data_IF_928799105482
#
_entry.id   IF_928799105482
#
_cell.length_a   1.000
_cell.length_b   1.000
_cell.length_c   1.000
_cell.angle_alpha   90.00
_cell.angle_beta   90.00
_cell.angle_gamma   90.00
#
_symmetry.space_group_name_H-M   'P 1'
#
loop_
_entity.id
_entity.type
_entity.pdbx_description
1 polymer ?
#
# COMPACT_ATOMS: atom_id res chain seq x y z
N UNK A 1 47.30 22.40 -40.36
CA UNK A 1 46.29 22.15 -39.20
C UNK A 1 45.03 21.44 -39.51
N UNK A 2 44.80 20.69 -39.85
CA UNK A 2 43.87 19.49 -40.78
C UNK A 2 42.70 19.34 -39.65
N UNK A 3 41.93 20.69 -40.24
CA UNK A 3 40.35 20.29 -39.72
C UNK A 3 39.66 18.98 -39.87
N UNK A 4 39.61 17.93 -39.37
CA UNK A 4 39.34 16.32 -38.91
C UNK A 4 38.03 17.10 -38.12
N UNK A 5 36.75 16.90 -38.88
CA UNK A 5 35.77 16.55 -37.74
C UNK A 5 35.84 15.18 -37.27
N UNK A 6 36.12 15.20 -36.06
CA UNK A 6 36.23 13.38 -35.51
C UNK A 6 35.23 13.25 -34.94
N UNK A 7 34.01 13.84 -35.25
CA UNK A 7 32.37 13.32 -35.03
C UNK A 7 31.53 13.75 -35.19
N UNK A 8 30.90 13.82 -36.45
CA UNK A 8 29.46 14.06 -36.71
C UNK A 8 28.61 14.57 -35.32
N UNK A 9 28.25 15.33 -34.57
CA UNK A 9 27.61 15.51 -33.56
C UNK A 9 26.22 15.75 -33.60
N UNK A 10 25.15 15.09 -33.38
CA UNK A 10 23.94 15.12 -33.99
C UNK A 10 23.18 16.74 -33.49
N UNK A 11 22.31 17.29 -34.23
CA UNK A 11 21.63 18.39 -34.35
C UNK A 11 20.94 18.60 -33.02
N UNK A 12 21.59 19.60 -32.09
CA UNK A 12 20.44 19.64 -30.60
C UNK A 12 19.39 20.35 -31.44
N UNK A 13 18.17 20.59 -30.86
CA UNK A 13 17.10 21.25 -30.73
C UNK A 13 16.40 21.69 -29.86
N UNK A 14 16.40 22.65 -29.43
CA UNK A 14 16.04 23.20 -27.90
C UNK A 14 14.17 22.75 -28.19
N UNK A 15 13.32 22.52 -27.32
CA UNK A 15 12.00 22.53 -27.35
C UNK A 15 11.28 24.04 -27.22
N UNK A 16 11.38 25.13 -27.85
CA UNK A 16 11.07 26.58 -28.25
C UNK A 16 9.29 26.33 -28.56
N UNK A 17 9.23 25.23 -29.23
CA UNK A 17 7.46 24.68 -29.55
C UNK A 17 6.76 24.16 -28.82
N UNK A 18 5.21 24.50 -28.91
CA UNK A 18 4.43 24.17 -28.36
C UNK A 18 4.05 22.07 -28.76
N UNK A 19 4.84 22.08 -29.47
CA UNK A 19 4.40 20.49 -30.65
C UNK A 19 5.46 19.79 -29.66
N UNK A 20 5.11 18.73 -29.21
CA UNK A 20 6.00 17.58 -29.06
C UNK A 20 6.61 17.24 -30.12
N UNK A 21 8.62 17.05 -29.94
CA UNK A 21 9.15 16.62 -30.98
C UNK A 21 10.43 15.12 -30.74
N UNK A 22 10.32 14.40 -31.32
CA UNK A 22 10.97 13.35 -31.46
C UNK A 22 12.48 13.53 -32.09
N UNK A 23 13.26 12.87 -31.55
CA UNK A 23 14.95 12.78 -30.92
C UNK A 23 15.92 12.00 -30.14
N UNK A 24 17.24 12.25 -30.49
CA UNK A 24 17.93 11.89 -29.49
C UNK A 24 18.41 12.38 -28.56
N UNK A 25 18.27 11.65 -27.19
CA UNK A 25 18.60 12.45 -26.12
C UNK A 25 19.43 12.19 -25.49
N UNK A 26 20.19 13.46 -24.48
CA UNK A 26 21.84 13.73 -24.43
C UNK A 26 21.81 11.79 -24.43
N UNK A 27 23.18 11.34 -24.48
CA UNK A 27 23.85 9.89 -24.49
C UNK A 27 24.15 10.19 -22.69
N UNK A 28 23.78 9.00 -21.92
CA UNK A 28 24.65 8.74 -20.90
C UNK A 28 25.82 7.65 -20.91
N UNK A 29 26.74 8.17 -20.36
CA UNK A 29 27.84 7.55 -20.07
C UNK A 29 28.63 7.68 -18.74
N UNK A 30 28.90 6.51 -18.30
CA UNK A 30 29.49 6.31 -16.76
C UNK A 30 29.82 5.24 -16.72
N UNK A 31 30.39 4.83 -15.13
CA UNK A 31 31.23 3.80 -14.88
C UNK A 31 30.45 3.29 -13.50
N UNK A 32 30.10 2.11 -13.22
CA UNK A 32 29.64 1.33 -12.14
C UNK A 32 30.50 0.28 -11.65
N UNK A 33 31.07 0.17 -10.88
CA UNK A 33 32.32 -1.27 -10.12
C UNK A 33 31.41 -2.57 -10.22
N UNK A 34 30.02 -2.39 -10.42
CA UNK A 34 29.23 -3.94 -10.46
C UNK A 34 29.45 -3.95 -11.97
N UNK A 35 28.95 -3.36 -12.77
CA UNK A 35 28.66 -3.58 -14.49
C UNK A 35 29.79 -2.63 -15.19
N UNK A 36 30.51 -2.54 -14.82
CA UNK A 36 31.85 -1.39 -15.73
C UNK A 36 31.36 -0.35 -16.43
N UNK A 37 32.00 -0.20 -17.54
CA UNK A 37 31.74 1.35 -18.64
C UNK A 37 29.88 1.04 -18.58
N UNK A 38 29.34 1.83 -18.50
CA UNK A 38 27.53 2.07 -19.32
C UNK A 38 27.58 3.38 -20.35
N UNK A 39 27.18 2.49 -21.13
CA UNK A 39 26.57 4.01 -22.13
C UNK A 39 25.39 2.98 -22.40
N UNK A 40 24.08 4.28 -22.83
CA UNK A 40 23.00 4.30 -23.06
C UNK A 40 22.61 5.65 -23.90
N UNK A 41 21.83 5.55 -24.62
CA UNK A 41 21.29 5.88 -25.81
C UNK A 41 20.15 5.89 -26.47
N UNK A 42 19.53 6.86 -25.85
CA UNK A 42 17.67 7.22 -25.76
C UNK A 42 17.57 7.86 -27.13
N UNK A 43 16.40 7.45 -27.67
CA UNK A 43 15.68 7.57 -29.02
C UNK A 43 13.97 8.09 -27.80
N UNK A 44 13.70 9.53 -28.00
CA UNK A 44 12.87 9.48 -27.76
C UNK A 44 11.54 9.77 -28.71
N UNK A 45 10.68 8.94 -28.79
CA UNK A 45 9.31 9.22 -29.89
C UNK A 45 8.14 9.50 -29.62
N UNK A 46 8.12 10.57 -29.89
CA UNK A 46 6.07 10.99 -29.63
C UNK A 46 5.81 11.08 -31.36
N UNK A 47 5.23 10.06 -30.84
CA UNK A 47 4.27 9.80 -32.49
C UNK A 47 2.86 10.14 -32.30
N UNK A 48 2.46 11.17 -31.03
CA UNK A 48 1.45 11.34 -31.09
C UNK A 48 0.98 12.61 -30.31
N UNK A 49 0.51 13.65 -29.95
CA UNK A 49 0.07 14.91 -28.49
C UNK A 49 -0.03 13.86 -27.74
N UNK A 50 -0.85 12.68 -27.39
CA UNK A 50 -0.78 12.06 -25.77
C UNK A 50 -0.43 10.72 -25.91
N UNK A 51 1.03 10.28 -26.50
CA UNK A 51 1.44 9.02 -26.11
C UNK A 51 2.91 9.23 -26.93
N UNK A 52 3.98 8.40 -26.12
CA UNK A 52 5.19 8.52 -26.34
C UNK A 52 6.09 7.04 -26.01
N UNK A 53 6.81 6.92 -26.73
CA UNK A 53 7.83 5.55 -26.63
C UNK A 53 9.04 6.22 -26.68
N UNK A 54 9.86 5.88 -25.18
CA UNK A 54 11.33 5.74 -25.27
C UNK A 54 12.07 4.34 -25.78
N UNK A 55 12.83 4.68 -26.54
CA UNK A 55 13.84 3.20 -26.84
C UNK A 55 15.18 3.74 -26.08
N UNK A 56 15.82 2.79 -25.52
CA UNK A 56 16.70 2.99 -24.60
C UNK A 56 17.91 2.02 -24.85
N UNK A 57 18.57 1.72 -25.83
CA UNK A 57 19.46 0.65 -26.00
C UNK A 57 20.75 1.30 -24.69
N UNK A 58 21.09 0.08 -24.04
CA UNK A 58 22.33 0.01 -22.99
C UNK A 58 23.18 -0.89 -23.45
N UNK A 59 24.56 -0.68 -22.94
CA UNK A 59 25.53 -1.38 -23.19
C UNK A 59 26.56 -1.26 -21.98
N UNK A 60 27.15 -2.31 -21.28
CA UNK A 60 27.43 -2.58 -19.78
C UNK A 60 28.48 -3.58 -20.18
N UNK A 61 30.23 -2.81 -20.03
CA UNK A 61 31.16 -3.85 -20.19
C UNK A 61 31.32 -4.91 -19.70
N UNK A 62 30.95 -5.16 -18.33
CA UNK A 62 31.42 -6.23 -17.14
C UNK A 62 29.73 -6.68 -17.27
N UNK A 63 29.17 -6.75 -17.95
CA UNK A 63 27.72 -7.35 -17.45
C UNK A 63 26.58 -7.83 -19.14
N UNK A 64 26.60 -6.99 -20.12
CA UNK A 64 26.49 -7.36 -21.40
C UNK A 64 25.66 -6.27 -22.00
N UNK A 65 24.68 -6.14 -22.86
CA UNK A 65 23.75 -5.17 -23.63
C UNK A 65 22.87 -5.78 -23.59
N UNK A 66 21.96 -4.52 -23.81
CA UNK A 66 19.94 -4.84 -23.44
C UNK A 66 19.62 -3.25 -24.11
N UNK A 67 18.41 -2.91 -23.34
CA UNK A 67 17.86 -1.82 -23.32
C UNK A 67 16.33 -1.81 -22.32
N UNK A 68 15.91 -0.48 -22.53
CA UNK A 68 14.75 -0.01 -22.03
C UNK A 68 13.56 0.16 -22.98
N UNK A 69 12.35 -0.22 -23.11
CA UNK A 69 11.37 0.38 -23.88
C UNK A 69 10.40 1.19 -22.86
N UNK A 70 10.40 2.13 -22.63
CA UNK A 70 9.28 3.44 -21.20
C UNK A 70 8.31 3.66 -22.47
N UNK A 71 6.79 3.00 -22.74
CA UNK A 71 5.93 3.79 -23.48
C UNK A 71 4.96 4.60 -22.33
N UNK A 72 4.53 5.89 -22.49
CA UNK A 72 3.32 6.36 -21.96
C UNK A 72 2.33 6.64 -22.43
N UNK A 73 1.06 6.74 -22.09
CA UNK A 73 0.01 7.03 -22.89
C UNK A 73 -1.10 7.92 -22.19
N UNK A 74 -1.42 8.80 -22.54
CA UNK A 74 -3.36 9.15 -22.00
C UNK A 74 -4.05 9.78 -23.05
N UNK A 75 -4.95 8.29 -23.17
CA UNK A 75 -6.24 8.32 -23.68
C UNK A 75 -7.00 8.93 -23.15
N UNK A 76 -7.50 9.84 -22.58
CA UNK A 76 -8.07 11.00 -22.07
C UNK A 76 -7.80 11.44 -20.62
N UNK A 77 -8.76 12.59 -20.17
CA UNK A 77 -8.54 12.98 -18.98
C UNK A 77 -8.57 12.21 -17.58
N UNK A 78 -8.99 10.93 -17.89
CA UNK A 78 -9.76 9.71 -16.72
C UNK A 78 -8.96 8.48 -17.07
N UNK A 79 -8.11 8.41 -18.33
CA UNK A 79 -7.41 7.43 -18.72
C UNK A 79 -6.17 7.42 -18.90
N UNK A 80 -5.22 6.60 -18.91
CA UNK A 80 -3.72 6.81 -18.75
C UNK A 80 -2.83 5.89 -17.81
N UNK A 81 -1.62 5.69 -18.63
CA UNK A 81 -0.83 3.97 -18.68
C UNK A 81 0.44 4.54 -18.86
N UNK A 82 1.56 3.95 -18.17
CA UNK A 82 2.75 4.00 -18.24
C UNK A 82 3.23 2.65 -17.98
N UNK A 83 4.21 1.54 -19.41
CA UNK A 83 4.72 0.47 -19.10
C UNK A 83 6.33 0.87 -19.54
N UNK A 84 7.26 -0.01 -18.87
CA UNK A 84 8.23 -0.16 -18.84
C UNK A 84 9.16 -1.58 -19.12
N UNK A 85 9.28 -1.78 -20.29
CA UNK A 85 9.98 -3.30 -20.63
C UNK A 85 11.38 -3.15 -20.52
N UNK A 86 12.41 -3.53 -19.73
CA UNK A 86 13.77 -3.78 -19.85
C UNK A 86 14.00 -5.13 -20.11
N UNK A 87 14.91 -5.29 -21.15
CA UNK A 87 15.80 -6.44 -21.28
C UNK A 87 17.38 -6.36 -21.47
N UNK A 88 18.00 -7.61 -20.96
CA UNK A 88 19.15 -7.24 -21.10
C UNK A 88 19.21 -8.90 -21.24
N UNK A 89 20.65 -8.98 -22.29
CA UNK A 89 21.39 -10.30 -22.68
C UNK A 89 22.84 -10.06 -22.00
N UNK A 90 22.70 -11.08 -20.55
CA UNK A 90 23.84 -11.02 -20.33
C UNK A 90 25.09 -11.51 -20.80
N UNK A 91 26.12 -11.37 -20.79
CA UNK A 91 27.32 -12.17 -21.00
C UNK A 91 28.61 -12.04 -20.32
N UNK A 92 28.33 -11.97 -18.48
CA UNK A 92 29.03 -12.29 -17.88
C UNK A 92 28.28 -12.07 -16.41
N UNK A 93 29.13 -12.84 -15.91
CA UNK A 93 28.24 -13.00 -14.25
C UNK A 93 28.77 -11.62 -13.34
N UNK A 94 27.23 -11.46 -12.91
CA UNK A 94 27.15 -9.94 -12.64
C UNK A 94 28.28 -9.72 -10.83
N UNK A 95 29.10 -8.88 -10.84
CA UNK A 95 30.02 -8.87 -9.54
C UNK A 95 28.98 -8.33 -8.53
N UNK A 96 28.43 -8.78 -7.57
CA UNK A 96 27.33 -8.51 -6.45
C UNK A 96 28.07 -9.48 -5.04
N UNK A 97 28.59 -9.19 -4.13
CA UNK A 97 28.96 -9.79 -3.43
C UNK A 97 27.16 -10.10 -2.54
N UNK A 98 27.59 -11.68 -1.99
CA UNK A 98 26.62 -12.11 -1.03
C UNK A 98 24.93 -12.51 -1.84
N UNK A 99 24.47 -11.99 -3.43
CA UNK A 99 23.89 -12.83 -3.88
C UNK A 99 24.58 -14.51 -4.69
N UNK A 100 24.10 -15.27 -4.40
CA UNK A 100 24.37 -16.62 -5.26
C UNK A 100 23.32 -16.34 -6.32
N UNK A 101 23.82 -16.57 -7.48
CA UNK A 101 23.04 -16.37 -8.47
C UNK A 101 22.41 -17.54 -8.94
N UNK A 102 21.27 -17.85 -9.13
CA UNK A 102 19.96 -19.05 -9.41
C UNK A 102 20.71 -19.44 -11.28
N UNK A 103 21.48 -20.54 -10.66
CA UNK A 103 22.16 -20.95 -11.67
C UNK A 103 23.58 -20.00 -11.95
N UNK A 104 24.23 -20.97 -12.85
CA UNK A 104 25.94 -20.35 -12.68
C UNK A 104 26.37 -19.96 -14.34
N UNK A 105 24.91 -19.85 -15.38
CA UNK A 105 25.14 -19.51 -16.74
C UNK A 105 25.64 -17.67 -16.80
N UNK A 106 26.50 -17.49 -17.47
CA UNK A 106 27.24 -16.06 -17.40
C UNK A 106 26.17 -15.87 -18.90
N UNK A 107 25.58 -16.42 -19.65
CA UNK A 107 25.25 -16.32 -20.66
C UNK A 107 23.42 -16.71 -20.35
N UNK A 108 22.56 -15.29 -20.41
CA UNK A 108 20.81 -15.67 -20.14
C UNK A 108 20.90 -14.57 -20.55
N UNK A 109 19.23 -14.51 -21.02
CA UNK A 109 18.24 -13.73 -21.12
C UNK A 109 17.45 -13.26 -19.82
N UNK A 110 17.59 -11.54 -19.61
CA UNK A 110 17.00 -11.05 -18.43
C UNK A 110 16.15 -10.43 -18.78
N UNK A 111 15.07 -9.92 -18.38
CA UNK A 111 14.07 -8.98 -18.08
C UNK A 111 13.07 -8.45 -17.51
N UNK A 112 11.99 -7.80 -17.31
CA UNK A 112 11.31 -6.91 -16.37
C UNK A 112 10.42 -6.25 -17.32
N UNK A 113 9.26 -6.53 -16.66
CA UNK A 113 7.99 -5.77 -17.58
C UNK A 113 7.15 -4.95 -16.15
N UNK A 114 7.38 -3.39 -16.38
CA UNK A 114 6.47 -2.81 -14.67
C UNK A 114 5.68 -2.03 -15.01
N UNK A 115 4.51 -1.53 -15.41
CA UNK A 115 3.89 -0.62 -15.57
C UNK A 115 2.45 -0.38 -14.73
N UNK A 116 1.70 0.41 -14.84
CA UNK A 116 0.88 0.95 -13.98
C UNK A 116 -0.61 1.22 -15.84
N UNK A 117 -1.97 1.21 -15.33
CA UNK A 117 -2.88 2.01 -16.13
C UNK A 117 -3.93 1.93 -15.16
N UNK A 118 -4.48 3.50 -15.25
CA UNK A 118 -5.59 4.01 -14.25
C UNK A 118 -6.79 4.49 -15.40
N UNK A 119 -8.13 3.58 -15.32
CA UNK A 119 -9.28 4.30 -16.24
C UNK A 119 -10.41 4.37 -15.37
N UNK A 120 -11.01 5.30 -15.51
CA UNK A 120 -12.35 5.48 -14.90
C UNK A 120 -13.26 5.11 -16.48
N UNK A 121 -14.10 4.68 -16.08
CA UNK A 121 -15.12 4.03 -17.25
C UNK A 121 -15.96 4.57 -17.54
N UNK A 122 -16.95 4.61 -16.14
CA UNK A 122 -17.78 5.12 -15.91
C UNK A 122 -17.56 6.17 -14.34
N UNK A 123 -18.60 7.12 -14.25
CA UNK A 123 -18.27 7.79 -13.08
C UNK A 123 -17.89 7.13 -11.31
N UNK A 124 -18.53 6.29 -11.69
CA UNK A 124 -18.40 5.01 -10.73
C UNK A 124 -17.98 4.03 -10.83
N UNK A 125 -17.65 3.57 -11.95
CA UNK A 125 -16.65 2.19 -12.41
C UNK A 125 -15.03 2.95 -12.81
N UNK A 126 -14.25 2.44 -11.68
CA UNK A 126 -12.46 2.51 -12.05
C UNK A 126 -11.87 0.82 -12.09
N UNK A 127 -10.76 1.28 -13.12
CA UNK A 127 -9.90 -0.17 -13.46
C UNK A 127 -8.59 0.61 -13.54
N UNK A 128 -7.88 -0.49 -12.16
CA UNK A 128 -6.26 -0.26 -12.12
C UNK A 128 -6.18 -1.64 -12.12
N UNK A 129 -4.76 -1.39 -12.59
CA UNK A 129 -3.67 -2.57 -12.90
C UNK A 129 -2.58 -2.13 -13.08
N UNK A 130 -1.74 -2.99 -12.41
CA UNK A 130 -0.14 -2.48 -11.88
C UNK A 130 0.49 -3.89 -12.28
N UNK A 131 1.78 -4.30 -13.06
CA UNK A 131 2.31 -5.12 -13.43
C UNK A 131 3.79 -4.67 -12.74
N UNK A 132 4.18 -5.64 -11.99
CA UNK A 132 5.66 -6.17 -12.23
C UNK A 132 5.97 -7.50 -11.99
N UNK A 133 6.88 -7.77 -13.41
CA UNK A 133 7.22 -8.97 -13.14
C UNK A 133 8.41 -9.31 -13.87
N UNK A 134 9.72 -10.11 -13.68
CA UNK A 134 11.06 -9.97 -13.74
C UNK A 134 11.59 -11.58 -14.19
N UNK A 135 12.29 -11.71 -14.88
CA UNK A 135 12.47 -12.97 -15.35
C UNK A 135 13.02 -14.13 -14.95
N UNK A 136 13.68 -13.61 -13.24
CA UNK A 136 14.41 -13.85 -12.55
C UNK A 136 14.54 -13.73 -10.88
N UNK A 137 14.09 -14.51 -9.84
CA UNK A 137 14.04 -14.14 -8.25
C UNK A 137 15.09 -12.97 -7.75
N UNK A 138 16.34 -13.41 -8.43
CA UNK A 138 17.58 -12.23 -8.48
C UNK A 138 17.50 -11.17 -8.88
N UNK A 139 16.58 -10.66 -9.98
CA UNK A 139 16.66 -9.87 -10.91
C UNK A 139 16.91 -8.60 -10.30
N UNK A 140 16.42 -7.98 -9.09
CA UNK A 140 16.34 -6.85 -8.51
C UNK A 140 17.58 -6.31 -7.81
N UNK A 141 17.94 -7.73 -7.10
CA UNK A 141 19.41 -7.56 -6.09
C UNK A 141 20.18 -7.73 -7.04
N UNK A 142 20.46 -8.23 -8.25
CA UNK A 142 21.69 -7.99 -9.26
C UNK A 142 21.75 -6.64 -9.59
N UNK A 143 20.48 -6.15 -10.37
CA UNK A 143 20.37 -5.25 -11.51
C UNK A 143 20.17 -3.68 -11.01
N UNK A 144 19.55 -3.76 -9.94
CA UNK A 144 18.95 -2.70 -9.07
C UNK A 144 19.96 -2.06 -8.75
N UNK A 145 20.04 -0.17 -8.98
CA UNK A 145 21.31 0.98 -8.60
C UNK A 145 20.28 1.03 -7.18
N UNK A 146 18.92 0.25 -6.86
CA UNK A 146 18.31 0.93 -5.87
C UNK A 146 18.19 0.15 -4.81
N UNK A 147 19.28 0.53 -3.69
CA UNK A 147 19.14 -0.27 -2.30
C UNK A 147 17.71 -0.62 -1.61
N UNK A 148 16.91 0.18 -1.77
CA UNK A 148 15.50 -0.58 -1.09
C UNK A 148 14.95 -1.39 -2.52
N UNK A 149 14.91 -1.00 -3.69
CA UNK A 149 14.32 -2.23 -5.03
C UNK A 149 15.49 -3.36 -4.49
N UNK A 150 16.75 -3.59 -4.25
CA UNK A 150 17.07 -4.44 -4.22
C UNK A 150 17.14 -5.60 -2.68
N UNK A 151 16.36 -5.07 -1.40
CA UNK A 151 16.03 -5.20 -0.57
C UNK A 151 14.44 -5.59 -0.48
N UNK A 152 13.68 -5.63 -1.89
CA UNK A 152 12.22 -5.89 -1.68
C UNK A 152 11.86 -7.23 -1.56
N UNK A 153 10.95 -8.01 -1.13
CA UNK A 153 10.84 -9.11 -0.49
C UNK A 153 10.56 -10.12 -1.70
N UNK A 154 9.45 -9.39 -2.52
CA UNK A 154 8.88 -9.32 -3.69
C UNK A 154 8.41 -8.98 -4.87
N UNK A 155 7.70 -8.96 -6.27
CA UNK A 155 7.14 -8.42 -6.90
C UNK A 155 5.61 -8.22 -6.80
N UNK A 156 5.03 -7.59 -7.37
CA UNK A 156 3.07 -7.20 -7.12
C UNK A 156 2.86 -7.20 -8.17
N UNK A 157 2.32 -7.39 -8.51
CA UNK A 157 1.05 -7.10 -9.90
C UNK A 157 -0.42 -7.55 -9.71
N UNK A 158 -1.17 -6.19 -9.81
CA UNK A 158 -2.22 -6.04 -8.78
C UNK A 158 -3.69 -5.85 -10.03
N UNK A 159 -4.29 -5.93 -10.36
CA UNK A 159 -5.87 -5.75 -11.10
C UNK A 159 -6.78 -5.27 -9.94
N UNK A 160 -7.33 -4.04 -9.68
CA UNK A 160 -8.09 -3.75 -9.01
C UNK A 160 -9.09 -3.23 -9.86
N UNK A 161 -10.41 -3.36 -9.97
CA UNK A 161 -11.55 -3.24 -10.52
C UNK A 161 -12.75 -2.79 -9.23
N UNK A 162 -13.26 -1.92 -9.49
CA UNK A 162 -14.20 -1.02 -8.32
C UNK A 162 -15.67 -0.32 -9.12
N UNK A 163 -16.61 -1.19 -8.48
CA UNK A 163 -17.85 -0.19 -8.83
C UNK A 163 -18.36 0.64 -7.29
N UNK A 164 -19.00 1.94 -7.67
CA UNK A 164 -19.00 2.46 -6.86
C UNK A 164 -20.94 1.90 -6.45
N UNK A 165 -21.11 2.09 -5.71
CA UNK A 165 -22.99 2.34 -5.34
C UNK A 165 -23.15 3.24 -4.85
N UNK A 166 -24.10 4.19 -4.55
CA UNK A 166 -24.82 5.14 -3.57
C UNK A 166 -24.90 4.77 -1.97
N UNK A 167 -24.43 3.48 -1.49
CA UNK A 167 -24.58 3.49 0.14
C UNK A 167 -23.05 2.15 -0.10
N UNK A 168 -22.49 2.02 -1.09
CA UNK A 168 -21.21 0.97 -0.92
C UNK A 168 -20.40 0.86 -2.05
N UNK A 169 -19.72 -0.07 -1.81
CA UNK A 169 -18.66 -0.50 -3.42
C UNK A 169 -18.55 -2.05 -3.49
N UNK A 170 -18.42 -2.11 -4.22
CA UNK A 170 -17.91 -3.89 -5.02
C UNK A 170 -16.68 -3.51 -5.07
N UNK A 171 -15.83 -4.21 -5.19
CA UNK A 171 -14.65 -4.48 -5.85
C UNK A 171 -13.94 -6.11 -6.48
N UNK A 172 -12.96 -6.07 -7.43
CA UNK A 172 -12.88 -7.50 -8.10
C UNK A 172 -11.19 -6.97 -8.17
N UNK A 173 -10.89 -8.12 -6.79
CA UNK A 173 -8.98 -8.18 -6.46
C UNK A 173 -8.47 -9.03 -7.30
N UNK A 174 -7.19 -9.35 -8.15
CA UNK A 174 -6.51 -10.33 -8.33
C UNK A 174 -5.09 -9.75 -8.00
N UNK A 175 -4.41 -10.75 -6.98
CA UNK A 175 -2.99 -10.48 -6.48
C UNK A 175 -2.20 -11.31 -7.08
N UNK A 176 -1.24 -10.66 -7.64
CA UNK A 176 0.20 -12.09 -8.24
C UNK A 176 0.84 -11.58 -7.40
N UNK A 177 1.80 -12.64 -6.46
CA UNK A 177 3.50 -12.22 -6.38
C UNK A 177 4.21 -12.85 -6.42
N UNK A 178 5.32 -12.01 -7.13
CA UNK A 178 6.58 -13.10 -7.32
C UNK A 178 7.71 -12.73 -6.36
N UNK A 179 7.95 -14.17 -5.60
CA UNK A 179 9.14 -13.86 -4.57
C UNK A 179 10.54 -13.67 -4.65
N UNK A 180 11.35 -12.86 -4.51
CA UNK A 180 12.15 -12.62 -4.88
C UNK A 180 13.75 -12.87 -3.55
N UNK A 181 14.31 -13.90 -4.39
CA UNK A 181 14.99 -14.86 -3.67
C UNK A 181 14.76 -15.86 -2.63
N UNK A 182 14.06 -15.57 -2.01
CA UNK A 182 13.65 -16.75 -0.97
C UNK A 182 11.81 -17.51 -0.84
N UNK A 183 11.28 -18.63 -1.53
CA UNK A 183 10.13 -19.03 -1.99
C UNK A 183 9.97 -18.83 -3.30
N UNK A 184 8.59 -19.58 -3.68
CA UNK A 184 8.70 -19.69 -5.25
C UNK A 184 7.19 -20.42 -5.49
N UNK A 185 7.00 -21.59 -5.80
CA UNK A 185 5.98 -21.74 -6.75
C UNK A 185 5.00 -22.46 -5.79
N UNK A 186 5.53 -22.44 -4.70
CA UNK A 186 4.80 -22.72 -3.01
C UNK A 186 3.89 -21.70 -2.56
N UNK A 187 4.32 -19.94 -3.31
CA UNK A 187 3.95 -18.71 -2.64
C UNK A 187 2.08 -18.84 -3.19
N UNK A 188 1.24 -18.05 -1.97
CA UNK A 188 -0.31 -18.08 -2.15
C UNK A 188 -0.33 -17.04 -3.19
N UNK A 189 -1.38 -16.89 -4.17
CA UNK A 189 -1.94 -16.20 -5.07
C UNK A 189 -2.84 -15.90 -4.69
N UNK A 190 -3.44 -14.50 -4.52
CA UNK A 190 -5.22 -14.10 -4.49
C UNK A 190 -5.98 -13.49 -5.74
N UNK A 191 -5.97 -14.87 -5.98
CA UNK A 191 -6.98 -14.97 -7.28
C UNK A 191 -8.01 -15.87 -7.72
N UNK A 192 -9.17 -15.03 -8.29
CA UNK A 192 -9.84 -13.61 -7.24
C UNK A 192 -10.14 -13.58 -6.27
N UNK A 193 -10.27 -12.46 -5.53
CA UNK A 193 -10.74 -12.05 -4.58
C UNK A 193 -12.00 -10.78 -5.17
N UNK A 194 -13.36 -10.99 -4.45
CA UNK A 194 -14.64 -9.93 -4.92
C UNK A 194 -15.27 -9.69 -3.47
N UNK A 195 -15.19 -8.14 -3.22
CA UNK A 195 -15.52 -7.89 -1.63
C UNK A 195 -16.77 -7.08 -1.93
N UNK A 196 -17.28 -6.65 -1.29
CA UNK A 196 -18.39 -5.58 -0.75
C UNK A 196 -17.94 -4.91 0.39
N UNK A 197 -18.06 -3.54 0.90
CA UNK A 197 -18.78 -2.64 1.54
C UNK A 197 -20.02 -1.64 1.26
N UNK A 198 -20.83 -2.10 1.93
CA UNK A 198 -21.62 -1.12 2.60
C UNK A 198 -21.43 -0.18 3.53
N UNK A 199 -21.99 1.28 3.25
CA UNK A 199 -21.62 1.83 4.42
C UNK A 199 -23.11 2.01 5.65
N UNK A 200 -22.68 1.80 6.87
CA UNK A 200 -24.11 2.65 7.34
C UNK A 200 -25.18 3.42 6.72
N UNK A 201 -26.02 2.30 6.52
CA UNK A 201 -27.47 2.90 6.41
C UNK A 201 -28.80 2.63 7.06
N UNK A 202 -29.36 3.79 7.11
CA UNK A 202 -30.80 3.20 7.98
C UNK A 202 -31.73 2.63 7.59
N UNK A 203 -31.76 1.28 7.44
CA UNK A 203 -32.96 0.54 6.24
C UNK A 203 -34.23 0.51 6.61
N UNK A 204 -34.65 0.83 8.28
CA UNK A 204 -35.81 1.11 9.06
C UNK A 204 -36.19 2.31 9.33
N UNK A 205 -35.27 3.53 9.23
CA UNK A 205 -35.73 4.57 9.30
C UNK A 205 -35.51 5.45 10.70
N UNK A 206 -34.47 4.26 11.67
CA UNK A 206 -34.66 4.71 13.21
C UNK A 206 -33.17 4.83 13.18
N UNK A 207 -32.69 4.97 14.65
CA UNK A 207 -31.42 5.81 15.17
C UNK A 207 -29.99 4.57 14.73
N UNK A 208 -31.09 3.20 14.28
CA UNK A 208 -29.87 2.20 14.25
C UNK A 208 -29.44 1.89 13.34
N UNK A 209 -28.47 1.65 12.59
CA UNK A 209 -28.02 1.62 11.16
C UNK A 209 -26.96 0.34 11.01
N UNK A 210 -27.14 0.14 9.77
CA UNK A 210 -26.59 -1.16 9.55
C UNK A 210 -25.46 -1.03 8.38
N UNK A 211 -24.06 -1.71 8.46
CA UNK A 211 -23.24 -1.78 7.67
C UNK A 211 -22.49 -3.05 7.43
N UNK A 212 -21.91 -3.32 6.26
CA UNK A 212 -21.49 -4.53 6.11
C UNK A 212 -20.75 -4.91 5.23
N UNK A 213 -19.32 -5.32 5.12
CA UNK A 213 -17.97 -5.70 5.17
C UNK A 213 -18.43 -7.87 4.47
N UNK A 214 -18.18 -7.61 3.31
CA UNK A 214 -18.23 -8.95 2.96
C UNK A 214 -16.97 -9.15 1.89
N UNK A 215 -16.28 -10.24 1.99
CA UNK A 215 -15.21 -10.79 0.96
C UNK A 215 -14.91 -12.13 0.86
N UNK A 216 -14.98 -12.65 -0.42
CA UNK A 216 -14.63 -14.00 -1.04
C UNK A 216 -13.34 -14.24 -1.69
N UNK A 217 -12.68 -14.90 -1.39
CA UNK A 217 -11.16 -15.00 -1.62
C UNK A 217 -10.83 -16.31 -2.16
N UNK A 218 -10.29 -16.68 -3.76
CA UNK A 218 -9.51 -17.73 -3.82
C UNK A 218 -8.01 -17.73 -3.74
N UNK A 219 -7.22 -18.52 -2.77
CA UNK A 219 -5.73 -18.46 -2.84
C UNK A 219 -5.02 -19.82 -3.52
N UNK A 220 -4.55 -19.24 -4.34
CA UNK A 220 -3.96 -21.02 -5.42
C UNK A 220 -2.45 -20.21 -5.47
N UNK A 221 -1.60 -21.62 -5.35
CA UNK A 221 -0.55 -21.92 -5.77
C UNK A 221 0.15 -22.73 -6.65
N UNK A 222 1.19 -22.97 -6.95
CA UNK A 222 1.69 -24.04 -7.82
C UNK A 222 1.97 -25.19 -6.83
N UNK A 223 2.52 -25.14 -6.12
CA UNK A 223 2.86 -25.94 -5.49
C UNK A 223 2.47 -26.13 -4.07
N UNK A 224 1.78 -27.47 -3.64
CA UNK A 224 1.04 -26.98 -2.28
C UNK A 224 -0.42 -27.59 -2.43
N UNK A 225 -1.15 -26.63 -1.33
CA UNK A 225 -2.49 -26.67 -1.39
C UNK A 225 -3.00 -25.29 -1.73
N UNK A 226 -4.39 -25.46 -2.60
CA UNK A 226 -5.29 -24.27 -2.38
C UNK A 226 -6.30 -24.43 -2.03
N UNK A 227 -6.72 -22.87 -1.28
CA UNK A 227 -7.95 -22.92 -0.40
C UNK A 227 -8.82 -21.34 -1.04
N UNK A 228 -9.76 -21.93 -0.47
CA UNK A 228 -10.69 -20.35 -0.56
C UNK A 228 -11.40 -20.04 1.09
N UNK A 229 -11.94 -19.05 0.93
CA UNK A 229 -12.02 -18.19 2.04
C UNK A 229 -12.93 -17.15 1.97
N UNK A 230 -14.69 -17.26 1.96
CA UNK A 230 -15.81 -16.90 2.69
C UNK A 230 -15.89 -15.63 4.13
N UNK A 231 -16.00 -14.73 4.14
CA UNK A 231 -15.76 -13.80 5.23
C UNK A 231 -17.38 -12.59 4.96
N UNK A 232 -17.59 -12.59 6.22
CA UNK A 232 -19.46 -12.14 6.43
C UNK A 232 -19.22 -11.44 7.87
N UNK A 233 -19.19 -9.62 7.33
CA UNK A 233 -19.37 -9.01 8.43
C UNK A 233 -20.16 -8.11 8.82
N UNK A 234 -21.30 -8.40 9.00
CA UNK A 234 -22.45 -7.20 9.19
C UNK A 234 -22.16 -6.49 10.68
N UNK A 235 -22.34 -5.38 10.56
CA UNK A 235 -22.09 -4.02 11.42
C UNK A 235 -23.30 -3.61 12.00
N UNK A 236 -23.58 -3.43 12.95
CA UNK A 236 -24.89 -2.50 13.74
C UNK A 236 -24.17 -1.82 14.53
N UNK A 237 -24.51 -0.71 14.40
CA UNK A 237 -24.38 0.43 15.74
C UNK A 237 -25.33 1.59 15.34
N UNK A 238 -25.59 2.54 16.78
CA UNK A 238 -26.31 3.66 16.35
C UNK A 238 -25.93 4.67 16.01
N UNK A 239 -26.29 5.97 15.25
CA UNK A 239 -26.29 6.98 15.45
C UNK A 239 -25.61 7.35 16.71
N UNK A 240 -24.62 8.37 16.96
CA UNK A 240 -24.25 9.18 18.39
C UNK A 240 -25.06 9.39 18.92
N UNK A 241 -25.61 8.17 20.33
CA UNK A 241 -26.51 9.05 21.39
C UNK A 241 -25.88 10.08 22.29
N UNK A 242 -26.34 11.47 22.51
CA UNK A 242 -25.80 12.36 23.10
C UNK A 242 -26.61 12.34 24.17
N UNK A 243 -25.76 12.33 25.45
CA UNK A 243 -26.03 12.34 26.92
C UNK A 243 -25.56 14.33 26.94
N UNK A 244 -27.05 14.84 26.90
CA UNK A 244 -26.74 16.13 27.59
C UNK A 244 -26.19 16.88 26.02
N UNK A 245 -25.58 17.99 26.43
CA UNK A 245 -24.85 18.40 24.99
C UNK A 245 -23.30 18.47 24.53
N UNK A 246 -22.82 17.60 25.78
CA UNK A 246 -21.37 17.49 25.57
C UNK A 246 -20.56 15.90 25.30
N UNK A 247 -21.13 14.60 25.55
CA UNK A 247 -20.68 13.61 25.42
C UNK A 247 -21.89 12.74 24.33
N UNK A 248 -21.18 11.90 23.47
CA UNK A 248 -21.97 11.48 22.47
C UNK A 248 -21.31 9.76 22.57
N UNK A 249 -22.40 8.77 22.79
CA UNK A 249 -21.73 7.53 22.93
C UNK A 249 -22.43 6.62 21.76
N UNK A 250 -21.51 6.15 20.89
CA UNK A 250 -21.60 5.42 20.08
C UNK A 250 -21.21 3.51 19.89
N UNK A 251 -22.39 2.51 20.33
CA UNK A 251 -22.34 1.51 20.60
C UNK A 251 -22.64 0.71 19.16
N UNK A 252 -21.49 -0.25 19.15
CA UNK A 252 -21.59 -0.71 17.78
C UNK A 252 -21.40 -2.71 18.36
N UNK A 253 -22.25 -3.38 17.39
CA UNK A 253 -21.46 -4.56 17.52
C UNK A 253 -21.04 -4.91 16.20
N UNK A 254 -20.55 -6.09 15.56
CA UNK A 254 -20.25 -6.48 14.28
C UNK A 254 -20.20 -8.13 14.38
N UNK A 255 -20.27 -8.62 14.02
CA UNK A 255 -20.96 -10.40 14.17
C UNK A 255 -20.23 -10.21 13.16
N UNK A 256 -18.80 -11.27 13.12
CA UNK A 256 -18.40 -12.02 12.08
C UNK A 256 -17.73 -13.76 11.84
N UNK A 257 -19.02 -14.06 10.43
CA UNK A 257 -18.43 -15.57 10.10
C UNK A 257 -17.50 -15.36 9.31
N UNK A 258 -16.27 -16.37 9.30
CA UNK A 258 -15.69 -16.99 8.20
C UNK A 258 -15.56 -17.94 8.01
N UNK A 259 -15.16 -18.50 6.72
CA UNK A 259 -15.66 -19.91 5.99
C UNK A 259 -14.45 -20.32 5.37
N UNK A 260 -14.22 -21.21 5.63
CA UNK A 260 -13.17 -22.02 5.06
C UNK A 260 -12.85 -23.01 4.40
N UNK A 261 -12.89 -23.65 2.77
CA UNK A 261 -12.83 -24.49 2.30
C UNK A 261 -12.39 -25.78 2.58
N UNK A 262 -11.31 -25.42 3.84
CA UNK A 262 -10.43 -26.60 4.23
C UNK A 262 -9.34 -26.02 5.48
N UNK A 263 -8.85 -26.71 6.43
CA UNK A 263 -7.91 -26.60 7.29
C UNK A 263 -6.38 -26.56 7.22
N UNK A 264 -5.56 -26.47 7.96
CA UNK A 264 -3.96 -26.75 7.68
C UNK A 264 -4.18 -28.05 7.51
N UNK A 265 -4.06 -29.02 8.37
CA UNK A 265 -4.10 -30.19 8.53
C UNK A 265 -4.97 -31.58 7.91
N UNK A 266 -6.33 -30.41 7.83
CA UNK A 266 -7.70 -31.58 7.32
C UNK A 266 -7.99 -30.51 5.46
N UNK A 267 -9.29 -31.88 4.72
CA UNK A 267 -9.59 -31.11 3.79
C UNK A 267 -11.01 -30.63 4.43
N UNK A 268 -11.17 -31.26 5.68
CA UNK A 268 -12.70 -30.53 5.95
C UNK A 268 -13.03 -29.33 6.28
N UNK A 269 -14.16 -28.72 6.04
CA UNK A 269 -14.17 -27.71 6.05
C UNK A 269 -14.45 -27.21 7.38
N UNK A 270 -13.73 -25.60 7.39
CA UNK A 270 -13.20 -25.04 9.07
C UNK A 270 -14.04 -23.86 8.71
N UNK A 271 -14.93 -23.29 10.07
CA UNK A 271 -15.31 -21.68 9.98
C UNK A 271 -14.78 -21.20 11.62
N UNK A 272 -15.17 -20.45 11.08
CA UNK A 272 -14.38 -19.56 12.75
C UNK A 272 -16.36 -18.37 12.77
N UNK A 273 -16.82 -18.23 14.07
CA UNK A 273 -17.76 -17.49 14.55
C UNK A 273 -17.25 -17.13 15.51
N UNK A 274 -17.93 -15.52 15.56
CA UNK A 274 -16.83 -14.12 16.52
C UNK A 274 -17.88 -13.06 16.42
N UNK A 275 -17.44 -12.00 17.03
CA UNK A 275 -18.17 -10.73 17.04
C UNK A 275 -17.16 -9.75 18.08
N UNK A 276 -17.22 -8.66 16.78
CA UNK A 276 -16.14 -7.33 18.28
C UNK A 276 -17.48 -6.28 18.72
N UNK A 277 -17.81 -6.41 19.79
CA UNK A 277 -18.71 -5.25 20.52
C UNK A 277 -17.38 -4.13 20.77
N UNK A 278 -18.15 -2.98 20.99
CA UNK A 278 -17.10 -1.42 20.87
C UNK A 278 -18.53 -0.83 21.63
N UNK A 279 -17.48 0.33 22.11
CA UNK A 279 -18.18 1.52 22.96
C UNK A 279 -17.35 2.55 22.46
N UNK A 280 -17.65 3.64 21.88
CA UNK A 280 -17.05 5.12 22.00
C UNK A 280 -17.53 5.72 22.52
N UNK A 281 -17.21 6.55 22.92
CA UNK A 281 -17.05 7.88 23.74
C UNK A 281 -17.12 8.61 23.71
N UNK A 282 -17.48 9.91 23.12
CA UNK A 282 -16.31 11.27 22.73
C UNK A 282 -17.16 12.45 23.42
N UNK A 283 -16.35 13.13 23.30
CA UNK A 283 -16.91 14.71 23.98
C UNK A 283 -16.30 15.88 23.00
N UNK A 284 -16.55 17.13 22.76
CA UNK A 284 -15.64 18.20 22.45
C UNK A 284 -16.30 19.45 23.10
N UNK A 285 -14.73 19.96 23.86
CA UNK A 285 -15.13 21.46 24.29
C UNK A 285 -14.48 22.50 23.16
N UNK A 286 -14.94 23.40 22.84
CA UNK A 286 -14.54 24.19 22.22
C UNK A 286 -14.29 25.60 23.09
N UNK A 287 -13.69 26.24 22.87
CA UNK A 287 -13.17 27.76 24.07
C UNK A 287 -12.86 28.73 22.77
N UNK A 288 -13.24 29.83 22.36
CA UNK A 288 -13.03 31.06 21.67
C UNK A 288 -12.68 32.45 22.72
N UNK A 289 -11.68 32.84 22.35
CA UNK A 289 -10.53 33.38 23.32
C UNK A 289 -10.61 34.90 22.07
N UNK A 290 -10.80 36.14 21.98
CA UNK A 290 -10.77 37.25 21.55
C UNK A 290 -9.57 37.47 22.12
N UNK A 291 -8.35 37.85 20.64
CA UNK A 291 -7.00 38.10 20.88
C UNK A 291 -7.08 40.00 20.15
N UNK A 292 -7.66 40.31 19.82
CA UNK A 292 -7.73 41.95 19.32
C UNK A 292 -7.95 42.16 17.75
N UNK A 293 -7.94 43.06 17.19
CA UNK A 293 -7.77 43.86 15.82
C UNK A 293 -8.51 42.32 14.99
N UNK A 294 -10.06 41.68 15.75
CA UNK A 294 -10.96 41.56 14.64
C UNK A 294 -9.97 39.41 14.12
N UNK A 295 -8.96 39.31 15.20
CA UNK A 295 -8.70 37.99 15.89
C UNK A 295 -9.05 37.11 17.00
N UNK A 296 -9.36 35.80 16.87
CA UNK A 296 -9.48 35.27 17.90
C UNK A 296 -9.03 33.73 18.02
N UNK A 297 -8.79 32.72 19.21
CA UNK A 297 -8.08 32.07 19.40
C UNK A 297 -9.13 30.66 19.58
N UNK A 298 -9.81 30.04 18.68
CA UNK A 298 -10.14 28.73 19.04
C UNK A 298 -9.04 27.53 19.94
N UNK A 299 -9.43 27.15 21.00
CA UNK A 299 -9.31 25.92 21.45
C UNK A 299 -10.18 25.08 21.90
N UNK A 300 -10.07 24.02 20.88
CA UNK A 300 -10.70 22.90 21.12
C UNK A 300 -10.00 21.55 21.67
N UNK A 301 -10.91 20.67 23.33
CA UNK A 301 -10.54 19.28 23.44
C UNK A 301 -11.36 18.58 22.62
N UNK A 302 -10.82 17.67 22.79
CA UNK A 302 -11.74 16.38 22.53
C UNK A 302 -10.86 15.29 22.89
N UNK A 303 -11.73 14.61 24.18
CA UNK A 303 -11.50 13.59 24.62
C UNK A 303 -12.27 12.72 24.34
N UNK A 304 -11.44 11.31 23.99
CA UNK A 304 -12.47 10.18 23.44
C UNK A 304 -11.80 8.58 24.30
N UNK A 305 -12.81 7.95 24.74
CA UNK A 305 -12.63 6.62 25.29
C UNK A 305 -13.61 5.72 24.91
N UNK A 306 -12.94 4.69 24.02
CA UNK A 306 -13.31 3.54 23.56
C UNK A 306 -12.88 2.02 24.08
N UNK A 307 -13.76 1.37 24.24
CA UNK A 307 -13.56 0.51 24.86
C UNK A 307 -13.88 -0.50 24.01
N UNK A 308 -13.04 -1.92 23.48
CA UNK A 308 -13.52 -3.06 22.77
C UNK A 308 -12.96 -4.35 23.28
N UNK A 309 -14.42 -5.41 22.41
CA UNK A 309 -14.31 -6.53 23.29
C UNK A 309 -14.48 -7.42 22.18
N UNK A 310 -13.17 -8.21 21.87
CA UNK A 310 -13.47 -9.51 20.71
C UNK A 310 -13.24 -10.50 21.94
N UNK A 311 -13.91 -11.72 21.69
CA UNK A 311 -13.77 -12.80 22.44
C UNK A 311 -12.68 -13.40 22.34
N UNK A 312 -11.76 -14.27 22.72
CA UNK A 312 -11.14 -15.62 22.03
C UNK A 312 -11.57 -16.85 21.49
N UNK A 313 -11.38 -17.20 20.28
CA UNK A 313 -11.75 -18.24 19.10
C UNK A 313 -10.62 -19.02 19.23
N UNK A 314 -10.78 -20.50 18.91
CA UNK A 314 -9.59 -21.32 18.44
C UNK A 314 -9.25 -21.32 16.54
N UNK A 315 -8.01 -21.00 16.40
CA UNK A 315 -7.72 -20.77 15.13
C UNK A 315 -6.42 -22.06 14.98
N UNK A 316 -6.53 -22.55 15.69
CA UNK A 316 -5.36 -23.88 15.37
C UNK A 316 -5.52 -24.42 14.07
N UNK A 317 -6.81 -24.33 13.60
CA UNK A 317 -7.08 -25.48 12.43
C UNK A 317 -7.00 -24.21 11.07
N UNK A 318 -7.03 -23.15 11.44
CA UNK A 318 -7.01 -22.03 10.56
C UNK A 318 -5.84 -21.67 9.85
N UNK A 319 -5.70 -21.78 8.40
CA UNK A 319 -4.61 -21.01 7.22
C UNK A 319 -4.34 -19.94 7.13
N UNK A 320 -3.25 -19.46 8.09
CA UNK A 320 -3.03 -18.51 8.65
C UNK A 320 -2.19 -17.12 6.84
N UNK A 321 -2.95 -16.39 6.46
CA UNK A 321 -2.34 -16.20 5.45
C UNK A 321 -2.46 -14.76 5.46
N UNK A 322 -3.73 -13.44 5.75
CA UNK A 322 -3.83 -12.11 6.71
C UNK A 322 -4.16 -11.72 7.24
N UNK A 323 -4.75 -10.62 7.78
CA UNK A 323 -5.22 -10.04 9.07
C UNK A 323 -6.81 -11.13 8.61
N UNK A 324 -7.37 -11.25 8.08
CA UNK A 324 -9.08 -12.37 8.32
C UNK A 324 -8.94 -12.96 9.20
N UNK A 325 -7.09 -14.00 8.75
CA UNK A 325 -7.31 -15.46 9.09
C UNK A 325 -7.16 -15.41 11.08
N UNK A 326 -5.70 -14.08 11.08
CA UNK A 326 -5.48 -13.65 12.70
C UNK A 326 -6.46 -12.65 13.44
N UNK A 327 -7.32 -13.42 14.29
CA UNK A 327 -7.84 -12.47 15.14
C UNK A 327 -7.21 -12.46 16.58
N UNK A 328 -6.86 -11.69 16.99
CA UNK A 328 -6.19 -11.42 18.58
C UNK A 328 -7.25 -11.33 19.20
N UNK A 329 -7.33 -11.71 20.78
CA UNK A 329 -8.67 -11.59 21.66
C UNK A 329 -8.50 -9.98 21.91
N UNK A 330 -9.67 -9.22 21.95
CA UNK A 330 -9.27 -7.78 22.56
C UNK A 330 -10.45 -7.59 24.05
N UNK A 331 -9.64 -6.96 24.86
CA UNK A 331 -10.30 -6.68 25.97
C UNK A 331 -9.78 -5.27 26.03
N UNK A 332 -9.83 -4.29 25.64
CA UNK A 332 -9.12 -2.76 25.72
C UNK A 332 -9.87 -1.68 25.71
N UNK A 333 -9.15 -0.91 26.97
CA UNK A 333 -9.71 0.37 27.11
C UNK A 333 -8.92 1.38 26.26
N UNK A 334 -8.68 2.27 25.23
CA UNK A 334 -8.25 2.95 24.07
C UNK A 334 -8.40 4.70 25.01
N UNK A 335 -8.07 5.51 26.10
CA UNK A 335 -8.20 6.46 26.38
C UNK A 335 -6.81 7.13 25.19
N UNK A 336 -7.80 8.28 24.70
CA UNK A 336 -7.23 9.28 23.51
C UNK A 336 -7.97 11.15 23.59
N UNK A 337 -6.34 11.73 24.04
CA UNK A 337 -6.94 13.32 24.44
C UNK A 337 -6.47 14.02 23.01
N UNK A 338 -6.91 14.74 22.49
CA UNK A 338 -6.62 15.91 21.86
C UNK A 338 -6.95 17.35 22.12
N UNK A 339 -6.44 17.92 21.81
CA UNK A 339 -5.98 19.33 22.08
C UNK A 339 -5.60 20.45 21.02
N UNK A 340 -6.31 21.25 20.19
CA UNK A 340 -6.18 21.68 19.16
C UNK A 340 -6.47 23.45 19.00
N UNK A 341 -5.08 24.14 19.07
CA UNK A 341 -5.74 25.51 18.70
C UNK A 341 -5.02 26.49 17.55
N UNK A 342 -6.37 26.60 17.57
CA UNK A 342 -6.41 27.62 15.92
C UNK A 342 -6.60 29.14 16.21
N UNK A 343 -6.15 29.50 15.29
CA UNK A 343 -6.08 31.62 15.09
C UNK A 343 -6.93 31.34 14.14
N UNK A 344 -7.99 32.23 14.48
CA UNK A 344 -9.24 32.83 13.43
C UNK A 344 -8.88 34.23 13.17
N UNK A 345 -8.64 34.79 11.98
CA UNK A 345 -8.57 36.06 11.83
C UNK A 345 -8.69 36.54 10.23
N UNK A 346 -8.91 37.97 9.53
CA UNK A 346 -8.91 38.34 8.65
C UNK A 346 -8.08 37.63 7.48
N UNK A 347 -6.71 36.98 7.74
CA UNK A 347 -5.99 36.58 6.24
C UNK A 347 -6.46 35.30 6.74
N UNK A 348 -7.42 34.82 7.44
CA UNK A 348 -7.48 33.17 7.25
C UNK A 348 -7.11 32.41 8.53
N UNK A 349 -7.20 31.19 9.06
CA UNK A 349 -7.13 29.98 9.93
C UNK A 349 -5.94 29.70 9.39
N UNK A 350 -4.81 29.89 11.07
CA UNK A 350 -3.77 29.06 11.10
C UNK A 350 -3.69 27.86 12.51
N UNK A 351 -3.36 26.94 12.31
CA UNK A 351 -3.40 26.11 13.50
C UNK A 351 -1.44 26.19 14.16
N UNK A 352 -1.97 26.56 15.14
CA UNK A 352 -0.63 26.90 16.49
C UNK A 352 -0.27 25.50 16.99
N UNK A 353 -1.23 24.07 16.93
CA UNK A 353 -0.75 23.49 17.71
C UNK A 353 -2.68 22.10 17.76
N UNK A 354 -1.54 21.17 17.07
CA UNK A 354 -2.75 19.69 17.23
C UNK A 354 -1.53 18.56 17.98
N UNK A 355 -1.96 18.75 19.28
CA UNK A 355 -1.44 17.65 20.02
C UNK A 355 -2.83 16.54 20.31
N UNK A 356 -1.97 15.17 19.88
CA UNK A 356 -2.66 13.95 20.07
C UNK A 356 -2.24 13.36 21.14
N UNK A 357 -2.47 12.44 22.27
CA UNK A 357 -1.95 11.83 23.45
C UNK A 357 -2.86 10.62 23.03
N UNK A 358 -2.35 9.61 23.53
CA UNK A 358 -3.12 8.36 23.06
C UNK A 358 -2.80 6.73 24.05
N UNK A 359 -3.85 6.26 25.01
CA UNK A 359 -2.62 5.14 25.40
C UNK A 359 -4.19 4.24 25.70
N UNK A 360 -3.98 2.82 25.95
CA UNK A 360 -4.48 1.85 25.44
C UNK A 360 -4.21 0.90 26.88
N UNK A 361 -5.29 0.32 27.56
CA UNK A 361 -5.43 -0.42 28.83
C UNK A 361 -6.08 -1.60 28.61
N UNK A 362 -5.91 -2.70 29.04
CA UNK A 362 -6.24 -4.23 29.02
C UNK A 362 -6.43 -4.29 30.09
N UNK A 363 -8.35 -4.63 30.17
CA UNK A 363 -8.69 -5.21 31.67
C UNK A 363 -9.12 -6.50 31.95
N UNK A 364 -8.27 -6.50 32.44
CA UNK A 364 -8.02 -8.48 32.75
C UNK A 364 -6.80 -8.90 32.14
N UNK A 365 -7.12 -9.27 30.77
CA UNK A 365 -5.73 -10.47 30.01
C UNK A 365 -5.00 -9.42 29.22
N UNK A 366 -3.51 -9.58 29.09
CA UNK A 366 -3.08 -8.76 28.13
C UNK A 366 -2.46 -9.70 26.94
N UNK A 367 -2.82 -8.44 26.34
CA UNK A 367 -2.16 -9.11 24.80
C UNK A 367 -0.90 -10.19 24.83
N UNK A 368 -0.87 -10.91 24.37
CA UNK A 368 0.38 -11.33 24.27
C UNK A 368 0.37 -12.06 23.00
N UNK A 369 0.00 -11.44 21.77
CA UNK A 369 0.27 -11.86 19.88
C UNK A 369 -0.24 -10.40 19.95
N UNK A 370 1.38 -9.88 19.12
CA UNK A 370 1.45 -8.61 18.32
C UNK A 370 1.61 -9.22 16.78
N UNK A 371 1.87 -8.15 15.87
CA UNK A 371 2.22 -8.13 14.67
C UNK A 371 3.59 -7.91 14.72
N UNK A 372 4.19 -8.71 13.84
CA UNK A 372 5.57 -7.98 13.98
C UNK A 372 5.95 -7.38 12.42
N UNK A 373 6.20 -6.43 12.59
CA UNK A 373 6.41 -5.36 11.45
C UNK A 373 8.03 -5.46 11.50
N UNK A 374 8.89 -6.31 11.99
CA UNK A 374 10.33 -6.03 12.12
C UNK A 374 10.57 -7.39 12.36
N UNK A 375 9.95 -8.49 11.82
CA UNK A 375 10.63 -9.86 11.80
C UNK A 375 11.12 -10.34 10.21
N UNK A 376 12.46 -9.69 9.92
CA UNK A 376 12.88 -10.80 8.75
C UNK A 376 13.21 -11.74 9.76
N UNK A 377 12.61 -12.91 9.66
CA UNK A 377 12.83 -14.40 10.56
C UNK A 377 13.37 -15.09 9.19
N UNK A 378 14.20 -15.68 9.14
CA UNK A 378 14.86 -16.75 8.15
C UNK A 378 14.30 -17.70 7.77
N UNK A 379 13.23 -17.80 7.16
CA UNK A 379 12.21 -19.08 7.32
C UNK A 379 13.30 -20.31 6.25
N UNK A 380 14.49 -20.85 7.38
CA UNK A 380 14.73 -22.34 6.70
C UNK A 380 13.82 -23.22 7.07
N UNK A 381 12.95 -23.30 6.37
CA UNK A 381 11.67 -24.54 5.88
C UNK A 381 10.81 -24.08 4.75
N UNK A 382 9.96 -25.14 4.30
CA UNK A 382 8.92 -24.69 3.39
C UNK A 382 7.52 -24.26 3.63
N UNK A 383 8.19 -23.49 4.57
CA UNK A 383 6.40 -22.24 5.16
C UNK A 383 6.64 -21.06 4.40
N UNK A 384 4.97 -21.65 4.25
CA UNK A 384 4.59 -20.51 3.16
C UNK A 384 4.92 -18.96 3.53
N UNK A 385 5.39 -18.00 2.59
CA UNK A 385 5.81 -16.89 2.50
C UNK A 385 4.16 -16.07 2.95
N UNK A 386 3.56 -15.78 3.99
CA UNK A 386 2.15 -15.33 4.41
C UNK A 386 2.30 -14.15 3.44
N UNK A 387 0.97 -13.82 2.87
CA UNK A 387 0.62 -12.09 2.59
C UNK A 387 0.80 -10.94 3.20
N UNK A 388 0.58 -11.19 4.76
CA UNK A 388 1.27 -10.70 5.44
C UNK A 388 1.94 -11.17 7.01
N UNK A 389 2.63 -10.82 7.56
CA UNK A 389 3.46 -11.35 8.81
C UNK A 389 2.02 -11.82 9.54
N UNK A 390 2.72 -13.31 10.24
CA UNK A 390 1.90 -13.56 11.45
C UNK A 390 1.73 -12.64 12.78
N UNK A 391 0.80 -12.29 13.65
CA UNK A 391 1.45 -12.57 15.13
C UNK A 391 2.49 -13.13 15.73
N UNK A 392 3.35 -12.70 15.90
CA UNK A 392 4.02 -13.18 17.16
C UNK A 392 3.99 -12.93 18.58
N UNK A 393 4.49 -14.19 19.66
CA UNK A 393 4.03 -14.12 21.01
C UNK A 393 5.48 -12.52 21.46
N UNK A 394 4.52 -12.00 22.15
CA UNK A 394 5.23 -10.36 23.14
C UNK A 394 4.74 -10.59 24.49
N UNK A 395 5.33 -9.95 25.31
CA UNK A 395 5.52 -10.21 26.44
C UNK A 395 4.58 -9.11 26.79
N UNK A 396 3.20 -9.57 27.31
CA UNK A 396 1.83 -9.14 27.79
C UNK A 396 2.06 -7.79 28.57
N UNK A 397 2.30 -6.94 28.46
CA UNK A 397 1.99 -5.78 29.07
C UNK A 397 0.01 -4.86 29.48
N UNK A 398 -0.76 -4.49 30.93
CA UNK A 398 -1.56 -3.93 30.92
C UNK A 398 -1.58 -2.77 30.21
N UNK A 399 -0.68 -2.19 30.22
CA UNK A 399 -0.90 -0.92 29.55
C UNK A 399 0.17 -0.73 28.43
N UNK A 400 -0.35 0.24 27.33
CA UNK A 400 0.40 0.23 25.99
C UNK A 400 1.62 1.44 26.14
N UNK A 401 2.43 1.44 25.49
CA UNK A 401 3.15 2.25 25.16
C UNK A 401 2.08 3.53 25.38
N UNK A 402 2.77 5.05 25.30
CA UNK A 402 2.22 6.47 25.33
C UNK A 402 2.42 6.47 23.95
N UNK A 403 1.41 6.43 23.13
CA UNK A 403 1.65 7.35 22.10
C UNK A 403 1.01 8.42 21.68
N UNK A 404 2.03 9.35 21.37
CA UNK A 404 1.77 11.50 21.30
C UNK A 404 2.42 11.66 19.75
N UNK A 405 1.52 12.26 19.66
CA UNK A 405 1.57 13.21 18.21
C UNK A 405 1.27 14.62 18.66
N UNK A 406 2.37 15.51 17.99
CA UNK A 406 2.38 16.76 18.35
C UNK A 406 2.32 17.84 16.86
N UNK A 407 1.51 18.25 16.34
CA UNK A 407 2.25 19.21 15.64
C UNK A 407 2.12 20.87 15.23
N UNK A 408 3.16 21.42 15.46
CA UNK A 408 3.36 22.61 15.92
C UNK A 408 3.12 24.06 14.35
N UNK A 409 1.91 24.57 14.12
CA UNK A 409 2.18 25.29 13.04
C UNK A 409 1.14 24.88 12.29
N UNK A 410 0.83 25.67 11.29
CA UNK A 410 -0.16 24.98 10.09
C UNK A 410 1.48 24.01 9.09
N UNK A 411 0.54 23.00 9.00
CA UNK A 411 1.50 21.91 8.06
C UNK A 411 1.01 22.37 6.56
N UNK A 412 1.68 23.39 5.85
CA UNK A 412 1.21 24.04 4.41
C UNK A 412 3.00 23.33 3.56
N UNK A 413 2.32 22.13 2.99
CA UNK A 413 3.01 22.51 1.86
C UNK A 413 2.25 23.37 1.23
N UNK A 414 2.67 24.42 0.21
CA UNK A 414 1.70 24.98 -0.62
C UNK A 414 2.84 24.43 -1.97
N UNK A 415 2.30 23.39 -2.44
CA UNK A 415 2.02 22.17 -3.48
C UNK A 415 2.33 23.78 -4.44
N UNK A 416 3.57 24.31 -5.19
CA UNK A 416 3.39 24.58 -6.20
C UNK A 416 2.70 24.08 -7.23
N UNK A 417 1.51 24.40 -8.06
CA UNK A 417 1.02 24.21 -9.17
C UNK A 417 1.50 23.64 -10.09
N UNK A 418 2.37 22.62 -10.21
CA UNK A 418 3.29 21.59 -11.35
C UNK A 418 4.49 21.40 -11.13
N UNK A 419 4.20 20.23 -9.93
CA UNK A 419 5.06 18.68 -10.18
C UNK A 419 4.42 17.85 -9.79
N UNK A 420 5.05 16.61 -10.80
CA UNK A 420 4.36 15.51 -10.97
C UNK A 420 4.64 14.56 -9.89
N UNK A 421 3.61 13.78 -9.66
CA UNK A 421 2.98 12.73 -8.73
C UNK A 421 4.46 11.78 -8.22
N UNK A 422 4.85 11.68 -7.16
CA UNK A 422 5.58 10.18 -6.45
C UNK A 422 5.86 10.58 -5.24
N UNK A 423 5.29 10.69 -4.06
CA UNK A 423 5.11 10.92 -2.73
C UNK A 423 3.62 10.97 -1.92
N UNK A 424 2.98 9.89 -2.10
CA UNK A 424 1.65 9.92 -1.42
C UNK A 424 1.37 9.11 -1.26
N UNK A 425 1.68 7.47 -0.63
CA UNK A 425 1.22 6.42 -0.57
C UNK A 425 1.51 5.75 0.85
N UNK A 426 1.94 6.67 1.60
CA UNK A 426 2.33 6.35 3.06
C UNK A 426 1.24 6.83 4.50
N UNK A 427 0.66 7.09 3.79
CA UNK A 427 -0.27 7.99 4.95
C UNK A 427 -2.30 7.48 4.73
N UNK A 428 -2.39 6.37 4.37
CA UNK A 428 -4.05 5.94 4.44
C UNK A 428 -3.59 4.39 5.26
N UNK A 429 -2.31 4.12 6.37
CA UNK A 429 -2.98 3.14 7.20
C UNK A 429 -2.80 3.20 8.64
N UNK A 430 -3.01 4.48 9.38
CA UNK A 430 -2.83 5.03 10.51
C UNK A 430 -4.59 4.43 11.52
N UNK A 431 -5.22 3.76 10.94
CA UNK A 431 -6.86 3.33 11.02
C UNK A 431 -6.76 1.79 12.07
N UNK A 432 -5.32 1.41 11.85
CA UNK A 432 -5.41 -0.03 12.41
C UNK A 432 -4.47 0.12 13.57
N UNK A 433 -4.12 1.22 14.29
CA UNK A 433 -2.88 2.20 15.10
C UNK A 433 -3.37 1.95 16.14
N UNK A 434 -4.55 1.56 17.15
CA UNK A 434 -4.66 0.97 18.18
C UNK A 434 -5.39 -0.34 18.62
#
# INVERSE_FOLDING_TARGET
MNDVPLIPIPTFSYPIQTTRKSGLLIPSVGYDNRFGMLYRQSYFWAFSPSQDLTITPDYKSDLGYGGDLAYRYVLDRKSRGQWMLSFLQQTELPNVSGVQPTGSEANRTRGMITGSHTQQVTPDLLIRAQAFLVSDPDYLQQLSNSGAQRALPSGESNLDIRQRFTHGNLYLLGQFLQPMGVGGEDTFQRLPEIGNNLVNVAPFGGPVVLGMENAIANFYRAEGFNHSRADVMPTLSTDPLTIGHVIAVTPQVRPRGVFYTRGVATQDVVHRETFWASVDATSRLTRRFSLGEGTSLLHSIEPDVIYEFVPPSDQSKIVQLDDRDDLPKKNLVTYSFRSRLLEMGSRGTRNWLDLTFAQSYHPGSVQTQARDFFATAPLVGTTTQPLQPATTPVRGRKFSDIWTRMVIGTPTPTLPTGTSSLDVAGMTRITQLI
#
